data_IF_664586392725
#
_entry.id   IF_664586392725
#
_cell.length_a   1.000
_cell.length_b   1.000
_cell.length_c   1.000
_cell.angle_alpha   90.00
_cell.angle_beta   90.00
_cell.angle_gamma   90.00
#
_symmetry.space_group_name_H-M   'P 1'
#
loop_
_entity.id
_entity.type
_entity.pdbx_description
1 polymer ?
#
# COMPACT_ATOMS: atom_id res chain seq x y z
N UNK A 1 22.57 18.96 -19.77
CA UNK A 1 23.30 19.09 -18.60
C UNK A 1 23.36 17.05 -18.41
N UNK A 2 24.57 16.96 -18.23
CA UNK A 2 24.48 15.21 -17.86
C UNK A 2 24.79 15.16 -16.37
N UNK A 3 24.15 14.57 -15.89
CA UNK A 3 24.35 14.51 -14.03
C UNK A 3 25.18 13.23 -13.77
N UNK A 4 26.02 13.16 -12.20
CA UNK A 4 26.69 12.32 -11.74
C UNK A 4 26.51 10.72 -11.63
N UNK A 5 24.98 10.69 -11.59
CA UNK A 5 23.89 10.16 -11.27
C UNK A 5 23.52 9.26 -12.63
N UNK A 6 23.12 10.28 -13.63
CA UNK A 6 22.74 9.99 -14.69
C UNK A 6 24.03 9.45 -15.81
N UNK A 7 25.26 9.56 -15.55
CA UNK A 7 26.41 8.87 -15.87
C UNK A 7 26.74 7.54 -15.32
N UNK A 8 27.26 7.58 -14.10
CA UNK A 8 26.88 6.38 -13.35
C UNK A 8 25.89 4.88 -13.38
N UNK A 9 24.62 5.62 -13.94
CA UNK A 9 23.67 4.80 -14.28
C UNK A 9 24.01 3.91 -15.75
N UNK A 10 24.03 4.92 -16.24
CA UNK A 10 24.66 4.96 -18.20
C UNK A 10 26.07 3.78 -17.91
N UNK A 11 26.64 4.54 -17.48
CA UNK A 11 28.08 3.16 -17.49
C UNK A 11 27.79 1.75 -17.10
N UNK A 12 26.48 1.44 -16.45
CA UNK A 12 26.47 0.12 -15.76
C UNK A 12 24.93 -0.57 -17.22
N UNK A 13 24.71 0.13 -17.77
CA UNK A 13 23.73 0.52 -19.24
C UNK A 13 22.14 -0.07 -18.50
N UNK A 14 21.92 0.79 -17.22
CA UNK A 14 21.18 1.05 -16.89
C UNK A 14 19.83 2.02 -17.39
N UNK A 15 18.78 1.52 -17.33
CA UNK A 15 17.67 2.70 -17.35
C UNK A 15 17.12 2.97 -16.23
N UNK A 16 16.82 4.35 -16.50
CA UNK A 16 15.92 4.79 -15.22
C UNK A 16 14.85 4.40 -14.27
N UNK A 17 14.09 3.55 -15.49
CA UNK A 17 13.15 2.46 -14.81
C UNK A 17 13.56 1.40 -14.14
N UNK A 18 14.96 1.00 -15.02
CA UNK A 18 15.59 -0.36 -14.33
C UNK A 18 15.77 -0.10 -12.76
N UNK A 19 16.67 1.34 -12.55
CA UNK A 19 17.31 1.31 -11.40
C UNK A 19 16.34 1.91 -10.22
N UNK A 20 15.44 2.73 -10.83
CA UNK A 20 14.13 2.60 -9.82
C UNK A 20 13.03 1.65 -9.43
N UNK A 21 13.04 0.59 -10.37
CA UNK A 21 13.01 -0.96 -9.89
C UNK A 21 13.32 -1.65 -8.76
N UNK A 22 14.87 -1.49 -8.87
CA UNK A 22 15.58 -2.48 -8.39
C UNK A 22 15.88 -1.66 -6.72
N UNK A 23 15.37 0.02 -6.32
CA UNK A 23 15.75 0.66 -5.01
C UNK A 23 14.09 0.68 -4.65
N UNK A 24 13.08 0.60 -5.70
CA UNK A 24 11.52 0.58 -5.31
C UNK A 24 11.45 2.05 -4.91
N UNK A 25 11.61 2.48 -6.17
CA UNK A 25 10.72 3.90 -6.45
C UNK A 25 10.11 3.78 -7.71
N UNK A 26 9.63 4.87 -7.65
CA UNK A 26 8.88 5.05 -9.17
C UNK A 26 9.92 5.82 -9.84
N UNK A 27 10.29 5.28 -11.42
CA UNK A 27 10.58 6.09 -12.18
C UNK A 27 11.10 7.67 -12.30
N UNK A 28 9.98 8.56 -12.35
CA UNK A 28 10.19 10.12 -12.32
C UNK A 28 10.98 10.54 -10.94
N UNK A 29 11.11 9.73 -9.29
CA UNK A 29 11.76 9.52 -8.78
C UNK A 29 13.23 10.07 -8.93
N UNK A 30 13.64 8.67 -10.11
CA UNK A 30 15.18 9.16 -10.03
C UNK A 30 15.29 9.85 -11.79
N UNK A 31 14.33 9.87 -12.95
CA UNK A 31 14.29 11.34 -13.29
C UNK A 31 14.36 12.58 -12.59
N UNK A 32 13.44 12.87 -11.18
CA UNK A 32 13.54 14.39 -10.73
C UNK A 32 15.21 14.41 -9.93
N UNK A 33 15.80 13.80 -9.54
CA UNK A 33 16.94 13.32 -9.23
C UNK A 33 17.99 14.01 -9.85
N UNK A 34 17.94 13.08 -11.10
CA UNK A 34 19.38 13.43 -12.22
C UNK A 34 18.80 14.81 -12.42
N UNK A 35 17.76 15.64 -12.73
CA UNK A 35 17.29 16.97 -13.03
C UNK A 35 17.70 17.73 -11.77
N UNK A 36 17.94 17.69 -10.64
CA UNK A 36 18.04 18.54 -9.64
C UNK A 36 16.51 18.76 -8.85
N UNK A 37 15.22 18.98 -9.77
CA UNK A 37 14.32 19.02 -9.13
C UNK A 37 13.67 18.36 -7.36
N UNK A 38 14.30 16.97 -7.26
CA UNK A 38 14.85 16.61 -5.91
C UNK A 38 15.88 16.19 -5.52
N UNK A 39 15.89 15.80 -4.27
CA UNK A 39 16.83 15.42 -3.44
C UNK A 39 16.56 13.99 -2.96
N UNK A 40 17.32 12.62 -3.23
CA UNK A 40 17.01 11.48 -2.32
C UNK A 40 17.24 11.83 -1.15
N UNK A 41 16.60 10.92 0.05
CA UNK A 41 16.83 11.15 0.75
C UNK A 41 18.18 9.69 1.50
N UNK A 42 18.01 9.98 2.71
CA UNK A 42 19.45 8.91 3.16
C UNK A 42 19.18 7.22 2.72
N UNK A 43 17.86 6.81 3.07
CA UNK A 43 17.57 5.88 2.91
C UNK A 43 17.66 5.06 0.99
N UNK A 44 17.45 6.12 -0.05
CA UNK A 44 17.49 6.12 -1.04
C UNK A 44 18.91 6.49 -1.32
N UNK A 45 20.17 7.09 -1.19
CA UNK A 45 21.13 7.45 -1.25
C UNK A 45 21.80 5.45 -0.92
N UNK A 46 21.56 5.04 0.26
CA UNK A 46 21.83 3.51 1.06
C UNK A 46 21.56 2.40 -0.23
N UNK A 47 20.53 2.90 -0.51
CA UNK A 47 19.84 1.71 -1.84
C UNK A 47 20.67 2.29 -3.36
N UNK A 48 20.70 3.42 -3.73
CA UNK A 48 21.83 3.40 -5.16
C UNK A 48 23.05 3.42 -4.73
N UNK A 49 23.50 3.14 -3.69
CA UNK A 49 24.68 3.54 -3.37
C UNK A 49 25.26 1.70 -3.54
N UNK A 50 24.21 1.22 -3.31
CA UNK A 50 24.42 -1.14 -3.10
C UNK A 50 24.36 -0.93 -4.61
N UNK A 51 23.32 -0.09 -5.59
CA UNK A 51 22.81 -0.92 -6.92
C UNK A 51 23.96 -0.13 -8.18
N UNK A 52 24.41 0.91 -7.59
CA UNK A 52 25.60 1.42 -8.53
C UNK A 52 27.05 1.07 -7.66
N UNK A 53 27.16 -0.20 -6.52
CA UNK A 53 28.01 -0.65 -6.49
C UNK A 53 29.12 0.46 -5.92
N UNK A 54 28.51 1.60 -5.19
CA UNK A 54 29.42 2.59 -4.81
C UNK A 54 29.31 2.80 -3.47
N UNK A 55 30.56 3.52 -2.65
CA UNK A 55 30.29 4.21 -1.06
C UNK A 55 29.31 5.14 -1.25
N UNK A 56 28.37 4.87 -0.40
CA UNK A 56 27.32 5.72 0.20
C UNK A 56 27.76 7.41 0.35
N UNK A 57 28.86 7.58 1.03
CA UNK A 57 28.93 8.70 0.67
C UNK A 57 29.54 9.66 -0.75
N UNK A 58 30.07 8.29 -1.51
CA UNK A 58 30.04 9.06 -2.83
C UNK A 58 29.59 9.30 -3.74
N UNK A 59 28.02 8.45 -3.51
CA UNK A 59 26.29 8.46 -4.10
C UNK A 59 26.16 9.91 -3.37
N UNK A 60 26.28 10.34 -2.30
CA UNK A 60 25.42 11.18 -1.43
C UNK A 60 26.65 12.59 -2.40
N UNK A 61 27.31 12.50 -2.23
CA UNK A 61 28.37 13.82 -3.15
C UNK A 61 28.35 14.03 -4.38
N UNK A 62 27.48 13.68 -5.51
CA UNK A 62 26.67 13.56 -6.49
C UNK A 62 25.54 14.61 -6.51
N UNK A 63 25.32 14.93 -5.74
CA UNK A 63 23.77 16.29 -5.01
C UNK A 63 24.66 17.28 -4.32
N UNK A 64 25.86 17.10 -4.06
CA UNK A 64 26.54 18.23 -3.17
C UNK A 64 26.39 19.83 -3.65
N UNK A 65 26.46 20.29 -5.71
CA UNK A 65 26.49 21.06 -6.03
C UNK A 65 25.11 21.53 -5.79
N UNK A 66 23.79 20.82 -6.06
CA UNK A 66 22.54 21.40 -5.48
C UNK A 66 22.06 21.39 -3.91
N UNK A 67 22.83 20.45 -3.10
CA UNK A 67 23.22 21.23 -2.03
C UNK A 67 23.71 22.31 -1.34
N UNK A 68 24.41 22.81 -2.47
CA UNK A 68 25.31 24.27 -2.32
C UNK A 68 24.04 24.95 -2.89
N UNK A 69 23.50 25.88 -2.07
CA UNK A 69 22.53 26.67 -1.35
C UNK A 69 22.79 27.61 -0.69
N UNK A 70 24.00 28.98 -0.74
CA UNK A 70 23.64 29.36 0.10
C UNK A 70 24.66 29.82 1.27
N UNK A 71 26.26 29.84 1.50
CA UNK A 71 26.34 29.89 3.08
C UNK A 71 25.37 30.84 4.26
N UNK A 72 24.18 29.90 4.67
CA UNK A 72 23.49 30.07 5.96
C UNK A 72 24.39 31.45 6.91
N UNK A 73 23.96 32.54 7.01
CA UNK A 73 24.65 33.54 8.10
C UNK A 73 24.65 33.08 9.44
N UNK A 74 25.84 32.73 10.08
CA UNK A 74 25.98 32.61 11.05
C UNK A 74 25.38 32.90 12.33
N UNK A 75 24.27 32.45 12.80
CA UNK A 75 23.40 32.96 13.99
C UNK A 75 22.47 31.98 14.42
N UNK A 76 22.28 31.45 16.17
CA UNK A 76 21.94 30.21 16.21
C UNK A 76 20.49 30.60 16.97
N UNK A 77 19.77 30.22 16.01
CA UNK A 77 17.82 30.25 16.92
C UNK A 77 17.18 29.43 16.56
N UNK A 78 17.42 28.50 16.82
CA UNK A 78 16.88 26.82 16.10
C UNK A 78 16.75 25.66 16.59
N UNK A 79 15.78 25.11 17.38
CA UNK A 79 15.78 23.65 17.94
C UNK A 79 15.97 22.27 16.76
N UNK A 80 16.74 21.05 17.25
CA UNK A 80 16.97 19.60 16.34
C UNK A 80 15.23 19.44 15.50
N UNK A 81 15.15 18.70 14.69
CA UNK A 81 13.73 18.53 14.18
C UNK A 81 13.68 17.28 13.96
N UNK A 82 14.46 16.94 14.00
CA UNK A 82 14.80 14.74 14.06
C UNK A 82 13.58 13.92 15.13
N UNK A 83 13.61 14.47 16.11
CA UNK A 83 12.57 13.79 16.59
C UNK A 83 11.45 14.24 16.58
N UNK A 84 10.56 15.22 16.28
CA UNK A 84 9.20 15.95 15.62
C UNK A 84 8.40 14.84 15.44
N UNK A 85 9.28 13.61 14.34
CA UNK A 85 8.20 12.79 13.49
C UNK A 85 7.30 11.88 14.23
N UNK A 86 8.31 11.62 15.23
CA UNK A 86 7.65 10.35 16.81
C UNK A 86 7.04 11.19 17.72
N UNK A 87 7.02 12.31 18.32
CA UNK A 87 6.21 13.48 18.68
C UNK A 87 4.75 13.31 17.95
N UNK A 88 4.45 13.88 16.47
CA UNK A 88 4.09 14.04 16.21
C UNK A 88 2.94 12.69 16.11
N UNK A 89 3.64 11.68 16.16
CA UNK A 89 2.86 10.69 15.79
C UNK A 89 1.77 10.06 17.52
N UNK A 90 2.53 10.19 18.39
CA UNK A 90 1.89 9.98 19.73
C UNK A 90 1.18 11.10 19.73
N UNK A 91 1.19 11.97 19.22
CA UNK A 91 0.32 12.79 19.46
C UNK A 91 -1.12 12.75 18.76
N UNK A 92 -1.19 11.48 17.39
CA UNK A 92 -2.27 11.02 16.66
C UNK A 92 -1.84 12.38 15.34
N UNK A 93 -1.19 13.63 15.41
CA UNK A 93 -0.90 14.71 14.43
C UNK A 93 -0.31 14.06 12.99
N UNK A 94 -0.69 14.87 11.97
CA UNK A 94 -0.64 14.69 10.59
C UNK A 94 0.34 15.66 10.40
N UNK A 95 1.41 15.43 9.44
CA UNK A 95 2.71 16.45 9.20
C UNK A 95 2.03 17.53 8.24
N UNK A 96 0.49 17.38 7.62
CA UNK A 96 -0.57 18.10 7.04
C UNK A 96 -1.11 18.95 8.01
N UNK A 97 -1.26 18.08 9.14
CA UNK A 97 -2.06 18.84 9.99
C UNK A 97 -1.78 20.14 10.86
N UNK A 98 -0.23 19.66 11.30
CA UNK A 98 1.09 20.94 11.51
C UNK A 98 1.21 21.75 10.82
N UNK A 99 1.31 21.54 9.40
CA UNK A 99 1.48 22.38 8.35
C UNK A 99 -0.05 23.56 8.38
N UNK A 100 -0.73 22.69 7.98
CA UNK A 100 -2.32 23.82 8.23
C UNK A 100 -2.23 24.80 9.35
N UNK A 101 -1.83 24.22 10.78
CA UNK A 101 -2.12 24.85 12.11
C UNK A 101 -1.16 25.96 12.13
N UNK A 102 -0.22 25.90 11.60
CA UNK A 102 1.07 26.81 11.61
C UNK A 102 1.23 27.68 10.43
N UNK A 103 -0.07 27.41 9.61
CA UNK A 103 0.47 27.99 8.05
C UNK A 103 1.80 28.16 7.34
N UNK A 104 2.31 26.72 7.28
CA UNK A 104 3.60 27.04 6.48
C UNK A 104 2.91 25.24 5.54
N UNK A 105 4.17 25.59 4.12
CA UNK A 105 4.12 24.64 3.59
C UNK A 105 4.05 23.00 4.28
N UNK A 106 3.91 21.82 3.67
CA UNK A 106 3.83 20.53 4.30
C UNK A 106 5.46 20.29 4.10
N UNK A 107 6.06 20.55 3.10
CA UNK A 107 7.60 20.89 3.24
C UNK A 107 8.41 20.72 3.85
N UNK A 108 7.79 22.21 4.67
CA UNK A 108 9.02 22.61 6.13
C UNK A 108 8.95 21.70 6.88
N UNK A 109 7.64 20.90 7.37
CA UNK A 109 7.95 19.74 8.35
C UNK A 109 8.66 18.71 8.19
N UNK A 110 8.28 18.26 7.16
CA UNK A 110 9.64 17.03 6.41
C UNK A 110 10.91 17.67 6.18
N UNK A 111 10.99 18.81 6.14
CA UNK A 111 12.51 19.10 6.18
C UNK A 111 12.90 19.38 7.83
N UNK A 112 12.01 19.87 8.89
CA UNK A 112 12.74 19.46 10.47
C UNK A 112 12.70 18.36 10.39
N UNK A 113 11.53 17.09 10.10
CA UNK A 113 11.45 15.58 10.95
C UNK A 113 12.72 14.90 10.12
N UNK A 114 13.57 15.54 9.16
CA UNK A 114 14.22 15.12 8.24
C UNK A 114 15.62 15.35 8.63
N UNK A 115 16.06 16.39 9.31
CA UNK A 115 16.98 16.95 10.14
C UNK A 115 17.64 17.75 8.70
N UNK A 116 16.91 18.60 7.64
CA UNK A 116 17.80 19.08 6.88
C UNK A 116 17.23 20.63 6.87
N UNK A 117 16.71 21.13 8.01
CA UNK A 117 16.43 22.12 8.45
C UNK A 117 16.34 22.43 10.06
N UNK A 118 16.12 22.99 10.58
CA UNK A 118 16.26 23.71 12.21
C UNK A 118 14.66 24.29 12.10
N UNK A 119 14.02 24.00 13.13
CA UNK A 119 12.70 24.45 14.14
C UNK A 119 12.70 25.64 14.36
N UNK A 120 12.59 26.70 13.88
CA UNK A 120 12.51 28.53 14.40
C UNK A 120 11.76 28.14 16.05
N UNK A 121 12.82 28.75 17.01
CA UNK A 121 12.20 29.35 18.25
C UNK A 121 10.17 29.66 18.09
N UNK A 122 10.76 30.79 17.24
CA UNK A 122 9.19 31.24 17.44
C UNK A 122 8.24 30.58 16.95
N UNK A 123 8.55 29.19 16.35
CA UNK A 123 7.80 28.01 16.04
C UNK A 123 7.17 26.97 17.20
N UNK A 124 7.89 26.77 18.31
CA UNK A 124 8.09 25.90 19.31
C UNK A 124 6.90 25.75 19.89
N UNK A 125 5.81 27.19 20.60
CA UNK A 125 4.57 27.36 21.16
C UNK A 125 3.89 26.70 20.16
N UNK A 126 3.66 27.09 19.12
CA UNK A 126 2.56 26.53 17.77
C UNK A 126 2.70 25.15 17.89
N UNK A 127 3.84 24.70 17.92
CA UNK A 127 4.31 22.97 17.30
C UNK A 127 3.71 22.54 18.65
N UNK A 128 4.03 22.83 19.76
CA UNK A 128 4.01 22.42 20.93
C UNK A 128 2.40 22.09 21.82
N UNK A 129 1.52 23.35 21.02
CA UNK A 129 -0.02 23.23 21.33
C UNK A 129 -0.59 21.82 20.31
N UNK A 130 -0.15 22.24 18.85
CA UNK A 130 -0.51 21.00 17.96
C UNK A 130 -0.14 19.35 18.47
N UNK A 131 0.63 19.35 19.50
CA UNK A 131 1.40 17.99 20.04
C UNK A 131 0.69 17.77 21.43
N UNK A 132 -0.25 18.57 22.19
CA UNK A 132 -0.47 18.78 23.44
C UNK A 132 0.52 18.79 24.50
N UNK A 133 1.73 19.62 24.23
CA UNK A 133 2.95 19.50 25.00
C UNK A 133 3.22 20.64 25.79
N UNK A 134 4.02 21.36 26.74
CA UNK A 134 4.07 22.64 26.81
C UNK A 134 5.66 22.94 26.03
N UNK A 135 5.76 24.42 25.83
CA UNK A 135 6.97 24.54 24.85
C UNK A 135 8.16 24.23 25.20
N UNK A 136 8.48 23.58 26.58
CA UNK A 136 9.39 23.47 27.54
C UNK A 136 9.79 22.08 27.34
N UNK A 137 8.70 20.87 27.31
CA UNK A 137 8.81 19.35 27.07
C UNK A 137 8.97 19.36 25.52
N UNK A 138 8.37 19.87 24.97
CA UNK A 138 8.99 19.82 23.36
C UNK A 138 10.51 20.01 23.41
N UNK A 139 10.81 21.02 23.79
CA UNK A 139 12.47 21.49 23.71
C UNK A 139 12.82 20.62 23.93
N UNK A 140 12.94 20.01 25.43
CA UNK A 140 13.44 19.08 25.98
C UNK A 140 13.45 17.27 25.11
N UNK A 141 12.31 17.33 24.89
CA UNK A 141 12.00 16.24 23.81
C UNK A 141 12.86 16.12 22.29
N UNK A 142 13.11 17.34 21.73
CA UNK A 142 13.99 17.60 20.44
C UNK A 142 15.05 17.62 20.50
N UNK A 143 15.80 17.86 21.90
CA UNK A 143 16.89 17.69 22.33
C UNK A 143 17.34 16.22 22.58
N UNK A 144 17.02 15.55 22.94
CA UNK A 144 17.18 14.12 23.42
C UNK A 144 17.93 13.26 21.97
N UNK A 145 18.59 12.52 22.22
CA UNK A 145 18.85 11.63 20.62
C UNK A 145 17.68 10.53 20.06
N UNK A 146 17.36 11.16 18.94
CA UNK A 146 16.29 10.22 18.05
C UNK A 146 15.99 8.86 18.18
N UNK A 147 15.76 8.24 19.09
CA UNK A 147 16.03 6.70 19.08
C UNK A 147 14.90 6.59 17.62
N UNK A 148 16.00 6.32 16.68
CA UNK A 148 14.82 5.67 15.27
C UNK A 148 14.23 5.24 15.61
N UNK A 149 12.94 4.93 16.04
CA UNK A 149 12.19 3.74 16.18
C UNK A 149 10.55 4.70 15.01
N UNK A 150 10.51 3.81 13.77
CA UNK A 150 9.49 4.23 13.01
C UNK A 150 7.95 4.08 13.53
N UNK A 151 6.88 4.37 12.77
CA UNK A 151 5.95 4.57 14.17
C UNK A 151 5.76 3.13 14.59
N UNK A 152 5.30 3.11 15.74
CA UNK A 152 5.39 2.43 16.86
C UNK A 152 4.64 1.09 16.49
N UNK A 153 5.27 -0.30 16.35
CA UNK A 153 5.11 -1.16 15.58
C UNK A 153 3.58 -2.00 15.88
N UNK A 154 2.65 -1.43 15.24
CA UNK A 154 1.28 -1.67 15.38
C UNK A 154 1.75 -3.41 14.92
N UNK A 155 1.16 -4.61 15.55
CA UNK A 155 1.42 -5.38 15.89
C UNK A 155 0.72 -6.19 13.86
N UNK A 156 2.09 -6.55 13.62
CA UNK A 156 1.41 -6.94 11.89
C UNK A 156 0.01 -7.49 11.45
N UNK A 157 -0.63 -7.12 10.89
CA UNK A 157 -2.00 -7.33 10.46
C UNK A 157 -2.09 -8.94 10.37
N UNK A 158 -2.81 -10.07 10.66
CA UNK A 158 -2.99 -11.20 10.33
C UNK A 158 -2.53 -11.60 8.49
N UNK A 159 -2.99 -10.68 7.74
CA UNK A 159 -2.55 -10.85 6.46
C UNK A 159 -1.43 -10.28 6.25
N UNK A 160 -0.86 -9.20 6.83
CA UNK A 160 0.53 -8.77 6.61
C UNK A 160 1.32 -10.07 7.06
N UNK A 161 1.57 -10.58 7.92
CA UNK A 161 1.59 -12.27 8.56
C UNK A 161 2.04 -13.09 7.36
N UNK A 162 0.65 -13.29 6.76
CA UNK A 162 0.51 -14.79 6.07
C UNK A 162 1.73 -13.90 4.81
N UNK A 163 1.75 -12.66 4.16
CA UNK A 163 2.18 -12.10 2.66
C UNK A 163 4.05 -12.32 3.50
N UNK A 164 4.72 -12.35 4.42
CA UNK A 164 5.91 -12.05 5.10
C UNK A 164 6.15 -13.58 4.90
N UNK A 165 5.85 -14.21 5.69
CA UNK A 165 5.77 -15.90 5.83
C UNK A 165 5.86 -16.16 4.46
N UNK A 166 5.20 -15.86 3.20
CA UNK A 166 5.45 -16.41 1.84
C UNK A 166 6.80 -15.29 1.41
N UNK A 167 7.36 -14.44 2.53
CA UNK A 167 8.25 -13.81 1.93
C UNK A 167 8.37 -13.00 0.61
N UNK A 168 7.23 -12.14 0.59
CA UNK A 168 6.70 -11.32 -0.22
C UNK A 168 6.55 -9.93 0.27
N UNK A 169 7.45 -8.73 -0.91
CA UNK A 169 6.83 -7.79 -0.76
C UNK A 169 5.43 -7.42 -1.23
N UNK A 170 4.61 -6.39 -0.83
CA UNK A 170 3.55 -5.79 -1.18
C UNK A 170 3.01 -5.89 -2.60
N UNK A 171 4.08 -5.07 -3.29
CA UNK A 171 4.00 -5.09 -4.52
C UNK A 171 4.04 -6.44 -5.36
N UNK A 172 5.04 -7.44 -4.95
CA UNK A 172 5.46 -8.62 -5.57
C UNK A 172 4.06 -9.43 -5.17
N UNK A 173 2.97 -9.63 -4.35
CA UNK A 173 1.96 -10.21 -3.29
C UNK A 173 0.67 -9.45 -4.71
N UNK A 174 0.61 -8.25 -4.50
CA UNK A 174 -0.37 -8.02 -5.28
C UNK A 174 -0.31 -8.71 -6.87
N UNK A 175 1.04 -7.99 -7.66
CA UNK A 175 1.32 -8.88 -8.87
C UNK A 175 1.13 -10.09 -8.94
N UNK A 176 1.32 -11.21 -8.26
CA UNK A 176 1.47 -12.12 -8.12
C UNK A 176 0.06 -12.72 -7.71
N UNK A 177 -1.28 -12.28 -7.40
CA UNK A 177 -2.44 -12.33 -6.91
C UNK A 177 -3.58 -11.40 -7.90
N UNK A 178 -2.44 -10.83 -9.00
CA UNK A 178 -3.48 -10.09 -10.23
C UNK A 178 -4.35 -9.38 -9.01
N UNK A 179 -3.85 -8.41 -8.46
CA UNK A 179 -4.97 -7.32 -7.52
C UNK A 179 -4.19 -5.86 -7.23
N UNK A 180 -4.89 -4.95 -7.29
CA UNK A 180 -3.55 -3.37 -6.94
C UNK A 180 -3.17 -3.78 -5.81
N UNK A 181 -2.21 -3.14 -5.88
CA UNK A 181 -0.94 -2.69 -4.55
C UNK A 181 -2.34 -2.13 -3.41
N UNK A 182 -2.53 -1.09 -3.68
CA UNK A 182 -3.16 -0.03 -2.66
C UNK A 182 -3.97 -0.79 -2.32
N UNK A 183 -4.93 -1.88 -2.97
CA UNK A 183 -6.05 -2.34 -2.47
C UNK A 183 -5.41 -3.39 -1.17
N UNK A 184 -4.76 -3.85 -1.66
CA UNK A 184 -3.76 -4.95 -0.86
C UNK A 184 -3.32 -4.08 0.35
N UNK A 185 -2.77 -3.25 0.17
CA UNK A 185 -2.55 -2.14 1.85
C UNK A 185 -3.61 -1.97 2.70
N UNK A 186 -4.77 -1.74 1.86
CA UNK A 186 -6.20 -1.31 2.59
C UNK A 186 -6.18 -2.54 3.35
N UNK A 187 -6.59 -3.64 3.10
CA UNK A 187 -6.96 -5.15 3.31
C UNK A 187 -6.26 -5.36 4.60
N UNK A 188 -4.57 -5.16 4.47
CA UNK A 188 -3.84 -5.30 5.42
C UNK A 188 -3.74 -4.32 6.37
N UNK A 189 -4.56 -2.95 6.71
CA UNK A 189 -4.39 -2.17 7.04
C UNK A 189 -6.24 -2.46 8.20
N UNK A 190 -6.96 -3.83 7.45
CA UNK A 190 -8.24 -3.83 8.06
C UNK A 190 -9.45 -2.39 7.38
N UNK A 191 -8.66 -2.11 6.24
CA UNK A 191 -9.97 -1.30 5.49
C UNK A 191 -10.21 -1.98 4.25
N UNK A 192 -11.61 -2.33 4.22
CA UNK A 192 -12.31 -2.92 3.39
C UNK A 192 -12.22 -4.01 3.55
N UNK A 193 -12.72 -4.71 2.34
CA UNK A 193 -13.04 -6.35 2.62
C UNK A 193 -12.57 -6.84 0.69
N UNK A 194 -11.38 -7.64 0.81
CA UNK A 194 -11.33 -8.77 -0.47
C UNK A 194 -12.45 -9.24 -1.23
N UNK A 195 -12.61 -8.74 -2.31
CA UNK A 195 -13.11 -9.80 -3.21
C UNK A 195 -12.94 -11.15 -3.08
N UNK A 196 -14.49 -11.76 -3.37
CA UNK A 196 -13.83 -13.44 -3.02
C UNK A 196 -12.49 -13.90 -4.63
N UNK A 197 -13.04 -13.41 -5.43
CA UNK A 197 -11.56 -13.87 -6.07
C UNK A 197 -10.28 -13.25 -5.74
N UNK A 198 -10.12 -12.06 -4.94
CA UNK A 198 -9.14 -11.80 -4.43
C UNK A 198 -8.82 -12.72 -3.22
N UNK A 199 -9.49 -13.29 -2.13
CA UNK A 199 -9.43 -13.82 -1.39
C UNK A 199 -8.43 -15.34 -2.48
N UNK A 200 -9.30 -15.99 -3.51
CA UNK A 200 -8.73 -16.75 -3.94
C UNK A 200 -7.28 -16.79 -4.50
N UNK A 201 -7.02 -15.68 -5.27
CA UNK A 201 -6.00 -15.45 -5.73
C UNK A 201 -4.57 -15.25 -4.42
N UNK A 202 -4.73 -14.77 -3.49
CA UNK A 202 -4.16 -14.41 -2.55
C UNK A 202 -3.69 -15.91 -1.97
N UNK A 203 -5.05 -16.93 -1.57
CA UNK A 203 -4.47 -17.80 -1.01
C UNK A 203 -3.02 -18.62 -1.91
N UNK A 204 -4.25 -18.98 -3.23
CA UNK A 204 -2.38 -19.55 -3.79
C UNK A 204 -1.28 -19.08 -4.28
N UNK A 205 -1.08 -17.16 -3.76
CA UNK A 205 0.10 -16.51 -3.37
C UNK A 205 0.75 -16.75 -2.81
N UNK A 206 0.08 -17.08 -1.14
CA UNK A 206 0.46 -17.34 -0.38
C UNK A 206 0.45 -19.14 0.30
N UNK A 207 -0.08 -19.61 -0.14
CA UNK A 207 0.16 -21.04 -0.39
C UNK A 207 -0.44 -21.83 0.96
N UNK A 208 -1.77 -21.08 1.58
CA UNK A 208 -2.55 -20.90 2.01
C UNK A 208 -4.17 -21.66 2.42
N UNK A 209 -4.83 -22.36 2.77
CA UNK A 209 -6.29 -22.32 2.74
C UNK A 209 -7.11 -21.00 2.91
N UNK A 210 -7.93 -20.27 1.86
CA UNK A 210 -8.70 -19.99 1.52
C UNK A 210 -9.24 -19.19 2.76
N UNK A 211 -9.57 -19.77 3.57
CA UNK A 211 -10.54 -19.82 5.02
C UNK A 211 -9.20 -18.83 5.78
N UNK A 212 -8.09 -19.45 5.65
CA UNK A 212 -7.07 -18.36 6.53
C UNK A 212 -7.24 -17.17 6.06
N UNK A 213 -7.11 -17.02 4.66
CA UNK A 213 -6.91 -15.92 4.28
C UNK A 213 -7.92 -14.54 4.40
N UNK A 214 -9.39 -15.29 4.57
CA UNK A 214 -10.38 -14.67 5.17
C UNK A 214 -10.23 -13.87 5.98
N UNK A 215 -10.31 -15.07 6.91
CA UNK A 215 -10.32 -14.33 8.70
C UNK A 215 -9.26 -14.00 8.74
N UNK A 216 -7.73 -13.94 8.12
CA UNK A 216 -6.91 -13.06 8.38
C UNK A 216 -6.79 -11.43 7.56
N UNK A 217 -8.19 -11.41 6.78
CA UNK A 217 -8.28 -10.12 6.26
C UNK A 217 -9.61 -9.48 7.00
N UNK A 218 -10.23 -10.58 7.63
CA UNK A 218 -11.41 -9.78 8.29
C UNK A 218 -12.85 -10.15 7.65
N UNK A 219 -12.76 -11.64 6.73
CA UNK A 219 -13.75 -11.78 6.07
C UNK A 219 -14.08 -12.77 6.00
N UNK A 220 -15.67 -13.17 6.63
CA UNK A 220 -16.40 -14.14 6.54
C UNK A 220 -15.68 -15.02 5.88
N UNK A 221 -15.34 -16.58 5.94
CA UNK A 221 -15.35 -17.73 5.05
C UNK A 221 -15.99 -18.20 3.82
N UNK A 222 -16.22 -17.83 2.63
CA UNK A 222 -17.18 -18.08 1.65
C UNK A 222 -18.09 -19.50 2.06
N UNK A 223 -18.29 -19.58 3.09
CA UNK A 223 -18.89 -20.83 3.02
C UNK A 223 -20.16 -21.51 1.90
N UNK A 224 -20.76 -20.61 1.15
CA UNK A 224 -21.85 -20.97 -0.33
C UNK A 224 -20.80 -21.70 -1.20
N UNK A 225 -19.35 -21.91 -0.87
CA UNK A 225 -18.42 -22.51 -1.68
C UNK A 225 -18.95 -24.78 -1.64
N UNK A 226 -19.43 -24.54 -0.73
CA UNK A 226 -19.64 -25.71 -0.21
C UNK A 226 -20.41 -26.73 -0.23
N UNK A 227 -20.51 -27.19 -1.29
CA UNK A 227 -21.84 -27.62 -1.58
C UNK A 227 -22.66 -28.60 -0.84
N UNK A 228 -21.88 -29.17 -0.01
CA UNK A 228 -22.83 -30.36 1.22
C UNK A 228 -23.72 -29.05 2.21
N UNK A 229 -23.22 -27.79 2.44
CA UNK A 229 -24.02 -26.92 2.52
C UNK A 229 -25.04 -26.18 2.00
N UNK A 230 -25.64 -26.37 1.32
CA UNK A 230 -26.10 -25.84 0.57
C UNK A 230 -27.87 -26.48 1.05
N UNK A 231 -29.07 -25.55 0.55
CA UNK A 231 -30.13 -25.72 1.03
C UNK A 231 -30.81 -25.57 0.26
N UNK A 232 -32.38 -25.65 0.49
CA UNK A 232 -33.32 -25.56 -0.74
C UNK A 232 -33.80 -23.76 -0.28
N UNK A 233 -33.48 -22.56 -1.29
CA UNK A 233 -33.85 -21.50 -1.72
C UNK A 233 -32.50 -20.97 -1.65
N UNK A 234 -31.30 -21.58 -1.37
CA UNK A 234 -29.87 -21.18 -1.70
C UNK A 234 -29.51 -20.70 -3.08
N UNK A 235 -30.28 -21.34 -4.18
CA UNK A 235 -29.85 -20.62 -5.51
C UNK A 235 -29.09 -19.79 -5.74
N UNK A 236 -30.49 -18.03 -5.24
CA UNK A 236 -29.85 -16.94 -5.75
C UNK A 236 -28.15 -16.25 -4.96
N UNK A 237 -28.34 -17.02 -3.94
CA UNK A 237 -26.64 -17.06 -3.05
C UNK A 237 -26.13 -17.74 -3.45
N UNK A 238 -25.68 -18.93 -4.34
CA UNK A 238 -25.07 -19.47 -4.78
C UNK A 238 -24.69 -18.97 -6.05
N UNK A 239 -25.67 -18.82 -6.92
CA UNK A 239 -24.76 -18.28 -8.19
C UNK A 239 -23.99 -16.96 -8.10
N UNK A 240 -24.48 -16.15 -7.10
CA UNK A 240 -23.58 -14.81 -6.81
C UNK A 240 -22.35 -15.45 -6.22
N UNK A 241 -22.49 -16.07 -5.43
CA UNK A 241 -20.90 -16.93 -4.71
C UNK A 241 -20.01 -17.39 -5.87
N UNK A 242 -20.65 -18.23 -6.48
CA UNK A 242 -19.91 -18.59 -7.59
C UNK A 242 -19.36 -17.79 -8.27
N UNK A 243 -19.91 -17.04 -8.93
CA UNK A 243 -19.78 -15.50 -9.95
C UNK A 243 -18.49 -14.57 -9.43
N UNK A 244 -18.59 -14.24 -8.32
CA UNK A 244 -17.84 -13.39 -7.36
C UNK A 244 -16.24 -14.43 -6.98
N UNK A 245 -17.00 -15.93 -7.05
CA UNK A 245 -15.78 -16.33 -6.96
C UNK A 245 -14.60 -16.80 -7.84
N UNK A 246 -15.59 -16.76 -8.83
CA UNK A 246 -14.91 -16.84 -10.49
C UNK A 246 -14.49 -15.20 -11.06
N UNK A 247 -14.35 -14.80 -10.25
CA UNK A 247 -13.83 -12.81 -10.89
C UNK A 247 -14.57 -12.58 -11.60
N UNK A 248 -16.47 -12.88 -11.67
CA UNK A 248 -16.96 -12.74 -13.19
C UNK A 248 -18.03 -11.49 -12.44
N UNK A 249 -18.47 -10.67 -13.74
CA UNK A 249 -19.09 -9.69 -13.48
C UNK A 249 -20.63 -10.40 -14.12
N UNK A 250 -21.36 -9.63 -14.04
CA UNK A 250 -22.83 -10.45 -14.28
C UNK A 250 -23.00 -10.42 -15.69
N UNK A 251 -22.52 -9.42 -16.90
CA UNK A 251 -22.37 -9.44 -18.17
C UNK A 251 -21.01 -10.51 -18.24
N UNK A 252 -20.12 -10.35 -18.02
CA UNK A 252 -19.37 -11.74 -18.27
C UNK A 252 -19.98 -13.51 -17.92
N UNK A 253 -20.93 -13.66 -16.99
CA UNK A 253 -21.15 -14.99 -16.66
C UNK A 253 -22.59 -14.76 -17.76
N UNK A 254 -23.40 -14.22 -17.72
CA UNK A 254 -24.44 -13.95 -19.40
C UNK A 254 -23.89 -14.02 -20.38
N UNK A 255 -23.14 -13.75 -20.89
CA UNK A 255 -22.31 -13.92 -22.20
C UNK A 255 -21.43 -15.55 -22.12
N UNK A 256 -20.90 -16.44 -20.73
CA UNK A 256 -20.54 -17.73 -20.89
C UNK A 256 -21.80 -18.36 -20.89
N UNK A 257 -23.23 -17.97 -20.49
CA UNK A 257 -24.56 -18.91 -20.41
C UNK A 257 -24.84 -18.46 -21.68
N UNK A 258 -24.69 -17.72 -21.98
CA UNK A 258 -25.03 -16.96 -23.71
C UNK A 258 -27.25 -16.76 -23.38
N UNK A 259 -26.87 -15.66 -22.36
CA UNK A 259 -28.26 -15.11 -22.38
C UNK A 259 -27.52 -13.38 -21.85
N UNK A 260 -28.77 -12.91 -21.45
CA UNK A 260 -28.96 -11.55 -21.02
C UNK A 260 -28.42 -11.34 -19.44
N UNK A 261 -27.44 -10.03 -19.54
CA UNK A 261 -27.15 -9.83 -18.32
C UNK A 261 -28.32 -9.55 -16.92
N UNK A 262 -29.18 -9.09 -17.68
CA UNK A 262 -30.92 -9.08 -17.09
C UNK A 262 -31.00 -10.14 -16.25
N UNK A 263 -31.34 -11.40 -17.03
CA UNK A 263 -31.58 -12.61 -16.67
C UNK A 263 -30.94 -13.14 -15.56
N UNK A 264 -29.42 -13.21 -15.59
CA UNK A 264 -28.54 -12.96 -14.53
C UNK A 264 -28.59 -12.53 -13.04
N UNK A 265 -29.05 -10.98 -13.45
CA UNK A 265 -29.63 -10.19 -12.48
C UNK A 265 -31.18 -11.00 -11.63
N UNK A 266 -31.91 -11.36 -12.35
CA UNK A 266 -33.07 -11.78 -11.77
C UNK A 266 -32.85 -12.99 -11.14
N UNK A 267 -32.06 -13.82 -11.44
CA UNK A 267 -31.60 -15.06 -10.59
C UNK A 267 -30.82 -14.60 -9.87
N UNK A 268 -29.44 -14.12 -9.39
CA UNK A 268 -29.39 -13.51 -7.91
C UNK A 268 -29.98 -13.09 -7.27
N UNK A 269 -31.23 -12.30 -7.48
CA UNK A 269 -32.08 -11.55 -6.65
C UNK A 269 -33.10 -12.21 -6.07
N UNK A 270 -33.20 -13.70 -6.90
CA UNK A 270 -34.00 -14.23 -6.49
C UNK A 270 -35.67 -14.20 -6.89
N UNK A 271 -35.75 -13.28 -8.16
CA UNK A 271 -37.02 -12.76 -8.34
C UNK A 271 -37.78 -13.88 -9.18
N UNK A 272 -36.25 -14.99 -10.01
CA UNK A 272 -36.43 -15.60 -11.33
C UNK A 272 -35.76 -16.85 -10.70
N UNK A 273 -36.06 -18.06 -10.61
CA UNK A 273 -35.80 -19.69 -11.06
C UNK A 273 -35.12 -19.83 -11.91
N UNK A 274 -33.98 -19.72 -12.51
CA UNK A 274 -33.33 -20.22 -13.89
C UNK A 274 -34.00 -21.59 -14.59
N UNK A 275 -34.31 -21.65 -15.15
CA UNK A 275 -34.53 -23.16 -16.53
C UNK A 275 -33.67 -24.08 -16.08
N UNK A 276 -34.11 -25.22 -16.06
CA UNK A 276 -33.29 -26.38 -16.32
C UNK A 276 -32.07 -26.60 -17.04
N UNK A 277 -32.72 -25.86 -18.75
CA UNK A 277 -31.24 -25.39 -19.54
C UNK A 277 -30.09 -24.90 -19.17
N UNK A 278 -30.73 -23.51 -18.25
CA UNK A 278 -29.71 -22.72 -17.90
C UNK A 278 -29.52 -23.28 -16.40
N UNK A 279 -29.66 -23.94 -15.67
CA UNK A 279 -28.85 -24.36 -14.65
C UNK A 279 -27.51 -25.73 -15.46
N UNK A 280 -27.73 -26.03 -16.29
CA UNK A 280 -27.14 -26.63 -17.19
C UNK A 280 -26.17 -25.56 -17.40
N UNK A 281 -25.90 -24.73 -17.91
CA UNK A 281 -25.43 -23.82 -18.56
C UNK A 281 -24.80 -22.48 -17.62
N UNK A 282 -25.05 -22.71 -16.38
CA UNK A 282 -24.61 -22.56 -15.23
C UNK A 282 -23.44 -22.94 -14.45
N UNK A 283 -23.92 -24.54 -14.19
CA UNK A 283 -22.82 -25.59 -13.80
C UNK A 283 -21.52 -25.48 -14.43
N UNK A 284 -22.20 -25.75 -15.78
CA UNK A 284 -20.79 -25.69 -16.79
C UNK A 284 -20.07 -24.70 -16.61
N UNK A 285 -20.55 -23.18 -16.56
CA UNK A 285 -19.81 -22.25 -16.78
C UNK A 285 -18.95 -21.80 -15.50
N UNK A 286 -19.10 -22.83 -14.13
CA UNK A 286 -18.87 -22.49 -13.02
C UNK A 286 -17.97 -23.86 -12.99
N UNK A 287 -17.93 -24.98 -14.14
CA UNK A 287 -17.20 -26.61 -13.87
C UNK A 287 -17.78 -27.04 -12.56
N UNK A 288 -19.06 -27.08 -12.69
CA UNK A 288 -19.83 -28.36 -11.53
C UNK A 288 -20.34 -29.11 -12.54
N UNK A 289 -20.37 -30.58 -11.64
CA UNK A 289 -21.06 -31.35 -12.43
C UNK A 289 -22.65 -30.96 -12.55
N UNK A 290 -23.34 -31.99 -13.89
CA UNK A 290 -24.60 -31.48 -13.64
C UNK A 290 -25.74 -32.22 -12.83
N UNK A 291 -26.83 -31.15 -12.70
CA UNK A 291 -27.60 -31.66 -11.57
C UNK A 291 -27.25 -30.93 -10.26
N UNK A 292 -25.81 -30.32 -9.94
CA UNK A 292 -25.60 -29.93 -8.31
C UNK A 292 -26.52 -28.84 -7.95
N UNK A 293 -26.89 -27.82 -9.37
CA UNK A 293 -27.46 -26.64 -8.76
C UNK A 293 -28.65 -26.71 -8.08
N UNK A 294 -29.39 -28.06 -8.34
CA UNK A 294 -30.69 -28.26 -8.06
C UNK A 294 -30.97 -28.56 -6.13
N UNK A 295 -29.60 -28.99 -5.69
CA UNK A 295 -29.30 -29.19 -4.33
C UNK A 295 -29.58 -27.92 -3.61
N UNK A 296 -29.38 -26.65 -4.31
CA UNK A 296 -29.84 -25.50 -4.07
C UNK A 296 -31.37 -24.61 -4.29
N UNK A 297 -32.29 -25.39 -4.99
CA UNK A 297 -33.39 -25.30 -5.51
C UNK A 297 -34.36 -24.82 -4.14
#
# INVERSE_FOLDING_TARGET
MTTLLRTERARRGLRATDLAEEIGVHPMSILRWERRERLPGPVHIHALARVLELEPARVAGFFDDARSSVPAPATEVGHRGQALRDLRWRAGATAAGIARRLDLPVSTVYNWEAGRARIPAARIEGLAEVLGLSAETLVARLAAPATGIGRPDLPMSPLRRLRHRARLSQARAAAAAGVDRHALGAWERGAGSPPLAALRHLSRTYGVPVSHVARAAGTEPPHLLDRGRWRPGDLPAVIRTLREWAGLTQGQLADRCACSTAAVRTWESGRVVPSARMRTRLERAFRLPSGTLDAAL
#
